data_IF_153376397147
#
_entry.id   IF_153376397147
#
_cell.length_a   1.000
_cell.length_b   1.000
_cell.length_c   1.000
_cell.angle_alpha   90.00
_cell.angle_beta   90.00
_cell.angle_gamma   90.00
#
_symmetry.space_group_name_H-M   'P 1'
#
loop_
_entity.id
_entity.type
_entity.pdbx_description
1 polymer ?
#
# COMPACT_ATOMS: atom_id res chain seq x y z
N UNK A 1 5.62 -3.06 21.78
CA UNK A 1 4.75 -3.29 20.94
C UNK A 1 5.16 -2.35 19.84
N UNK A 2 5.32 -2.79 18.79
CA UNK A 2 5.40 -1.71 17.59
C UNK A 2 3.67 -1.12 17.05
N UNK A 3 3.18 -0.07 17.57
CA UNK A 3 1.62 0.27 17.56
C UNK A 3 1.38 0.38 15.99
N UNK A 4 0.92 -0.24 14.99
CA UNK A 4 0.46 -0.05 13.96
C UNK A 4 -0.63 1.40 14.08
N UNK A 5 -0.85 1.98 12.74
CA UNK A 5 -1.77 3.24 12.96
C UNK A 5 -3.09 1.95 13.11
N UNK A 6 -4.09 3.07 13.34
CA UNK A 6 -5.10 2.08 13.57
C UNK A 6 -5.79 1.98 12.46
N UNK A 7 -5.52 2.28 11.41
CA UNK A 7 -5.97 2.11 9.86
C UNK A 7 -5.44 0.95 9.34
N UNK A 8 -4.60 0.23 10.20
CA UNK A 8 -3.43 -0.76 9.21
C UNK A 8 -4.92 -1.98 8.90
N UNK A 9 -5.86 -2.17 9.61
CA UNK A 9 -6.65 -3.03 9.47
C UNK A 9 -8.13 -3.05 8.98
N UNK A 10 -7.88 -1.71 8.04
CA UNK A 10 -8.96 -0.74 7.77
C UNK A 10 -9.19 -1.58 6.23
N UNK A 11 -10.71 -1.54 5.87
CA UNK A 11 -10.46 -2.21 4.31
C UNK A 11 -10.19 -1.36 3.55
N UNK A 12 -9.29 -2.00 2.09
CA UNK A 12 -9.29 -1.32 0.84
C UNK A 12 -9.87 -0.51 0.36
N UNK A 13 -9.94 0.37 -0.31
CA UNK A 13 -9.92 1.03 -1.73
C UNK A 13 -9.01 1.24 -2.50
N UNK A 14 -9.12 0.61 -3.49
CA UNK A 14 -8.13 0.37 -5.00
C UNK A 14 -8.39 1.68 -5.68
N UNK A 15 -7.74 2.53 -5.80
CA UNK A 15 -8.38 3.54 -6.55
C UNK A 15 -8.23 3.39 -8.15
N UNK A 16 -8.95 4.12 -9.14
CA UNK A 16 -8.81 3.51 -10.94
C UNK A 16 -7.11 3.75 -10.95
N UNK A 17 -6.27 4.92 -10.60
CA UNK A 17 -4.83 4.96 -10.37
C UNK A 17 -4.30 3.49 -10.27
N UNK A 18 -4.09 3.21 -8.95
CA UNK A 18 -3.63 1.76 -8.41
C UNK A 18 -3.90 0.50 -9.52
N UNK A 19 -5.41 0.49 -10.05
CA UNK A 19 -5.76 -0.40 -10.93
C UNK A 19 -5.07 -0.52 -12.05
N UNK A 20 -4.87 0.53 -12.66
CA UNK A 20 -3.84 0.71 -13.74
C UNK A 20 -2.96 0.33 -13.92
N UNK A 21 -2.08 0.81 -12.16
CA UNK A 21 -0.85 0.56 -12.41
C UNK A 21 -0.12 -1.41 -11.89
N UNK A 22 -1.50 -1.43 -11.28
CA UNK A 22 -1.47 -3.28 -11.03
C UNK A 22 -1.33 -4.03 -12.44
N UNK A 23 -2.59 -3.33 -13.47
CA UNK A 23 -2.07 -3.93 -14.99
C UNK A 23 -0.43 -3.89 -15.37
N UNK A 24 -0.50 -2.78 -15.09
CA UNK A 24 0.86 -2.49 -16.14
C UNK A 24 2.24 -2.94 -15.52
N UNK A 25 2.15 -3.34 -14.23
CA UNK A 25 2.84 -4.13 -13.37
C UNK A 25 2.65 -5.14 -12.84
N UNK A 26 1.99 -5.91 -13.51
CA UNK A 26 1.37 -7.57 -13.64
C UNK A 26 1.29 -7.94 -12.34
N UNK A 27 0.61 -7.26 -11.31
CA UNK A 27 0.36 -7.76 -9.86
C UNK A 27 -1.44 -7.29 -9.57
N UNK A 28 -1.48 -8.92 -9.12
CA UNK A 28 -2.91 -8.64 -8.37
C UNK A 28 -3.34 -8.11 -7.05
N UNK A 29 -4.49 -7.85 -6.83
CA UNK A 29 -4.62 -7.41 -5.46
C UNK A 29 -4.87 -8.80 -4.56
N UNK A 30 -4.61 -9.60 -4.72
CA UNK A 30 -4.29 -10.95 -3.77
C UNK A 30 -2.47 -11.00 -3.41
N UNK A 31 -1.67 -10.40 -4.04
CA UNK A 31 -0.59 -10.15 -4.30
C UNK A 31 -0.45 -8.71 -3.55
N UNK A 32 -1.26 -8.02 -3.97
CA UNK A 32 -1.07 -6.48 -3.08
C UNK A 32 -1.47 -6.83 -0.90
N UNK A 33 -2.40 -7.40 -0.97
CA UNK A 33 -2.99 -7.93 -0.01
C UNK A 33 -1.73 -8.75 1.12
N UNK A 34 -0.99 -9.54 0.25
CA UNK A 34 -0.06 -10.16 0.47
C UNK A 34 1.47 -9.31 0.60
N UNK A 35 1.52 -8.19 0.52
CA UNK A 35 2.53 -7.50 -0.23
C UNK A 35 2.38 -6.76 1.77
N UNK A 36 0.97 -6.11 1.82
CA UNK A 36 0.94 -5.41 3.09
C UNK A 36 0.57 -6.17 3.91
N UNK A 37 0.30 -7.33 4.37
CA UNK A 37 0.21 -8.34 5.25
C UNK A 37 1.98 -9.06 5.63
N UNK A 38 3.15 -8.73 4.67
CA UNK A 38 4.36 -9.16 4.45
C UNK A 38 5.02 -7.61 4.81
N UNK A 39 4.54 -6.55 5.41
CA UNK A 39 5.17 -5.06 5.07
C UNK A 39 6.35 -5.13 6.09
N UNK A 40 7.43 -4.46 5.87
CA UNK A 40 8.81 -4.41 6.22
C UNK A 40 8.91 -3.43 7.35
N UNK A 41 8.25 -2.57 6.52
CA UNK A 41 8.61 -0.87 7.71
C UNK A 41 7.34 0.54 6.61
N UNK A 42 6.76 0.86 7.67
CA UNK A 42 6.17 2.24 7.45
C UNK A 42 6.27 3.07 7.47
N UNK A 43 6.33 4.39 6.47
CA UNK A 43 7.36 5.92 6.79
C UNK A 43 6.15 6.08 5.67
N UNK A 44 6.66 7.63 6.25
CA UNK A 44 5.32 9.16 5.37
C UNK A 44 5.56 9.10 4.49
N UNK A 45 5.04 9.32 3.50
CA UNK A 45 5.20 9.71 1.97
C UNK A 45 6.12 11.46 2.13
N UNK A 46 6.40 11.59 1.07
CA UNK A 46 6.11 13.38 0.73
C UNK A 46 5.32 14.24 1.09
N UNK A 47 4.11 13.92 0.24
CA UNK A 47 2.74 14.00 0.02
C UNK A 47 2.24 13.88 1.24
N UNK A 48 1.44 14.94 1.93
CA UNK A 48 1.03 15.05 3.48
C UNK A 48 -0.42 14.20 3.22
N UNK A 49 -0.31 13.56 4.07
CA UNK A 49 -1.44 12.34 4.11
C UNK A 49 -1.55 10.90 4.21
N UNK A 50 0.13 11.04 2.91
CA UNK A 50 0.56 9.63 2.56
C UNK A 50 1.29 8.93 3.02
N UNK A 51 1.43 7.37 3.00
CA UNK A 51 2.11 6.59 3.76
C UNK A 51 2.70 5.67 3.10
N UNK A 52 4.13 5.42 3.07
CA UNK A 52 4.74 3.95 2.43
C UNK A 52 4.78 3.42 3.12
N UNK A 53 4.57 1.78 2.86
CA UNK A 53 4.84 0.81 3.04
C UNK A 53 5.32 -0.17 2.23
N UNK A 54 6.72 -0.84 2.88
CA UNK A 54 8.06 -0.85 1.86
C UNK A 54 7.66 -2.60 2.29
N UNK A 55 7.55 -3.22 1.16
CA UNK A 55 7.47 -4.61 0.95
C UNK A 55 8.44 -5.54 0.12
N UNK A 56 8.07 -6.93 0.26
CA UNK A 56 8.44 -7.46 -0.94
C UNK A 56 7.69 -8.34 -1.24
N UNK A 57 7.96 -8.57 -3.20
CA UNK A 57 6.88 -9.08 -4.37
C UNK A 57 8.05 -9.28 -5.22
N UNK A 58 7.86 -10.76 -5.77
CA UNK A 58 8.68 -11.08 -6.77
C UNK A 58 9.97 -10.97 -6.58
N UNK A 59 10.45 -11.25 -4.76
CA UNK A 59 11.83 -11.44 -4.62
C UNK A 59 12.41 -9.91 -4.62
N UNK A 60 12.20 -9.08 -5.45
CA UNK A 60 12.20 -7.58 -5.25
C UNK A 60 11.77 -6.78 -3.98
N UNK A 61 12.24 -5.37 -3.46
CA UNK A 61 11.60 -4.57 -3.00
C UNK A 61 10.43 -3.96 -3.70
N UNK A 62 9.85 -3.25 -3.27
CA UNK A 62 8.22 -2.66 -3.40
C UNK A 62 7.82 -1.38 -2.32
N UNK A 63 7.11 -0.47 -2.87
CA UNK A 63 6.69 0.52 -2.02
C UNK A 63 5.14 0.55 -2.59
N UNK A 64 4.52 0.35 -1.51
CA UNK A 64 3.08 0.83 -1.58
C UNK A 64 2.54 1.97 -1.11
N UNK A 65 1.96 2.92 -1.69
CA UNK A 65 1.77 4.16 -1.71
C UNK A 65 0.10 4.28 -1.05
N UNK A 66 0.00 4.35 0.32
CA UNK A 66 -1.16 4.68 0.56
C UNK A 66 -1.82 5.98 1.17
N UNK A 67 -2.73 6.03 1.61
CA UNK A 67 -3.40 7.25 2.05
C UNK A 67 -4.94 6.97 2.76
N UNK A 68 -4.75 7.11 4.55
CA UNK A 68 -6.04 6.27 4.99
C UNK A 68 -7.27 7.71 4.90
N UNK A 69 -8.41 7.82 4.22
CA UNK A 69 -9.43 7.98 4.66
C UNK A 69 -10.46 8.00 5.71
N UNK A 70 -10.10 8.85 6.42
CA UNK A 70 -10.48 8.76 8.13
C UNK A 70 -12.03 9.12 8.06
N UNK A 71 -12.50 9.56 7.05
CA UNK A 71 -13.98 9.68 6.98
C UNK A 71 -15.14 8.93 6.82
N UNK A 72 -14.64 8.33 5.74
CA UNK A 72 -14.89 6.33 5.24
C UNK A 72 -14.33 5.52 6.05
N UNK A 73 -13.77 5.61 6.94
CA UNK A 73 -12.81 4.45 7.32
C UNK A 73 -11.94 3.50 6.24
N UNK A 74 -11.51 3.63 5.27
CA UNK A 74 -10.73 3.11 4.44
C UNK A 74 -9.39 3.55 4.02
N UNK A 75 -8.61 2.54 4.11
CA UNK A 75 -7.05 2.16 3.38
C UNK A 75 -7.18 2.38 1.80
N UNK A 76 -7.17 4.09 1.15
CA UNK A 76 -7.14 4.05 0.34
C UNK A 76 -5.58 3.89 -0.62
N UNK A 77 -5.53 2.65 -1.57
CA UNK A 77 -4.17 2.19 -2.32
C UNK A 77 -4.41 3.50 -3.51
N UNK A 78 -2.90 4.27 -3.14
CA UNK A 78 -2.68 4.59 -4.11
C UNK A 78 -1.88 4.40 -5.46
N UNK A 79 -0.97 3.73 -5.06
CA UNK A 79 -0.36 2.93 -6.20
C UNK A 79 0.71 2.35 -5.42
N UNK A 80 1.36 0.84 -5.66
CA UNK A 80 2.65 0.00 -5.93
C UNK A 80 3.70 0.22 -7.13
N UNK A 81 4.93 0.14 -6.50
CA UNK A 81 5.71 0.17 -7.17
C UNK A 81 7.00 -0.96 -6.89
N UNK A 82 7.83 -1.28 -7.75
CA UNK A 82 9.23 -2.03 -7.02
C UNK A 82 9.72 -0.53 -7.54
N UNK A 83 11.33 -1.15 -6.16
CA UNK A 83 11.97 0.10 -6.03
C UNK A 83 13.32 -0.64 -6.87
N UNK A 84 14.15 -0.32 -7.98
CA UNK A 84 14.59 -0.78 -8.81
C UNK A 84 15.50 0.50 -9.46
#
# INVERSE_FOLDING_TARGET
>A
MKHLPEWWEWELEITPHALKRMDDREFTELELRAMLEHALRLRRGETEGRWIIETRHRRHLWEVVVEPDMDARLLVVVTAYPVW
#
